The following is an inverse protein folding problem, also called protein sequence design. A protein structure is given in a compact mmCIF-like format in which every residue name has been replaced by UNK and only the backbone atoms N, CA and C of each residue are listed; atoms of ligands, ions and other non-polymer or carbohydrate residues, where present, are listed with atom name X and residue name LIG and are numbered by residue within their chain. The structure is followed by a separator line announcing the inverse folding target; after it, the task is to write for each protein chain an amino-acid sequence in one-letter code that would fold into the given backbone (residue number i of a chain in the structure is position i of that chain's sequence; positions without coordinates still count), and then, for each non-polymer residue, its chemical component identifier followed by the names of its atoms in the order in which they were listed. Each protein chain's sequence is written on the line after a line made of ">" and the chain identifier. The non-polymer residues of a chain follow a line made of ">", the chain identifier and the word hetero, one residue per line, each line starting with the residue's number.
data_IF_903201183228
#
_entry.id   IF_903201183228
#
_cell.length_a   1.000
_cell.length_b   1.000
_cell.length_c   1.000
_cell.angle_alpha   90.00
_cell.angle_beta   90.00
_cell.angle_gamma   90.00
#
_symmetry.space_group_name_H-M   'P 1'
#
loop_
_entity.id
_entity.type
_entity.pdbx_description
1 polymer ?
#
# COMPACT_ATOMS: atom_id res chain seq x y z
N UNK A 1 -1.54 -4.82 -36.05
CA UNK A 1 -2.12 -4.55 -34.83
C UNK A 1 -3.01 -5.79 -33.84
N UNK A 2 -2.84 -7.17 -35.03
CA UNK A 2 -3.14 -8.33 -34.13
C UNK A 2 -3.01 -8.69 -32.65
N UNK A 3 -3.17 -8.79 -31.77
CA UNK A 3 -2.27 -9.17 -30.68
C UNK A 3 -2.48 -8.26 -29.74
N UNK A 4 -2.58 -6.59 -29.64
CA UNK A 4 -3.05 -5.57 -28.87
C UNK A 4 -4.54 -5.48 -28.24
N UNK A 5 -4.25 -5.34 -26.79
CA UNK A 5 -5.78 -5.16 -26.08
C UNK A 5 -5.66 -3.75 -25.31
N UNK A 6 -7.17 -3.41 -25.16
CA UNK A 6 -7.13 -2.03 -24.37
C UNK A 6 -8.25 -1.93 -23.27
N UNK A 7 -7.81 -1.71 -22.04
CA UNK A 7 -8.37 -1.71 -20.98
C UNK A 7 -9.88 -1.02 -21.60
N UNK A 8 -10.68 -1.42 -21.14
CA UNK A 8 -12.26 -0.66 -21.39
C UNK A 8 -12.48 0.76 -20.57
N UNK A 9 -13.31 1.90 -21.56
CA UNK A 9 -12.83 2.76 -20.71
C UNK A 9 -13.51 3.02 -19.38
N UNK A 10 -14.59 2.70 -19.90
CA UNK A 10 -15.27 2.65 -17.97
C UNK A 10 -14.38 2.27 -16.87
N UNK A 11 -13.80 1.24 -17.17
CA UNK A 11 -12.71 0.76 -16.42
C UNK A 11 -11.83 2.11 -15.58
N UNK A 12 -11.07 2.85 -17.12
CA UNK A 12 -10.05 3.91 -16.45
C UNK A 12 -10.97 5.45 -15.91
N UNK A 13 -12.14 5.28 -15.99
CA UNK A 13 -12.78 6.08 -15.20
C UNK A 13 -12.79 5.93 -13.64
N UNK A 14 -12.20 4.38 -13.21
CA UNK A 14 -12.58 4.41 -11.96
C UNK A 14 -10.81 4.40 -11.15
N UNK A 15 -10.01 4.89 -12.37
CA UNK A 15 -8.49 5.06 -11.41
C UNK A 15 -7.92 6.56 -11.71
N UNK A 16 -7.55 7.20 -11.37
CA UNK A 16 -7.12 8.11 -10.61
C UNK A 16 -5.02 7.40 -10.95
N UNK A 17 -4.29 7.97 -11.63
CA UNK A 17 -3.10 8.01 -12.01
C UNK A 17 -2.39 9.27 -11.07
N UNK A 18 -1.42 9.44 -10.09
CA UNK A 18 -0.31 10.47 -9.38
C UNK A 18 1.08 9.74 -9.29
N UNK A 19 1.93 10.86 -9.09
CA UNK A 19 3.07 10.33 -8.88
C UNK A 19 3.13 10.89 -6.78
N UNK A 20 3.66 9.46 -6.71
CA UNK A 20 4.43 9.67 -5.39
C UNK A 20 5.42 9.43 -4.88
N UNK A 21 6.38 10.29 -3.94
CA UNK A 21 7.33 9.38 -3.35
C UNK A 21 7.60 9.16 -1.77
N UNK A 22 7.45 7.94 -1.97
CA UNK A 22 7.01 7.02 -0.65
C UNK A 22 8.05 7.46 0.85
N UNK A 23 9.15 8.28 0.21
CA UNK A 23 10.25 8.75 0.72
C UNK A 23 9.86 10.18 1.64
N UNK A 24 8.97 10.45 1.32
CA UNK A 24 8.49 12.31 1.23
C UNK A 24 6.73 11.77 2.03
N UNK A 25 6.76 12.85 2.76
CA UNK A 25 4.94 12.90 3.27
C UNK A 25 4.40 12.41 2.21
N UNK A 26 2.89 11.98 2.66
CA UNK A 26 2.03 11.75 1.32
C UNK A 26 0.84 12.39 1.82
N UNK A 27 0.42 13.49 1.09
CA UNK A 27 -0.53 14.65 1.53
C UNK A 27 -1.60 14.40 0.53
N UNK A 28 -2.52 15.20 0.60
CA UNK A 28 -4.12 15.23 -0.50
C UNK A 28 -4.26 13.74 -0.93
N UNK A 29 -3.74 12.69 -0.41
CA UNK A 29 -4.89 11.30 -0.64
C UNK A 29 -5.19 10.65 0.70
N UNK A 30 -6.11 9.87 0.02
CA UNK A 30 -6.96 9.16 1.48
C UNK A 30 -7.92 9.94 2.32
N UNK A 31 -8.24 8.60 3.26
CA UNK A 31 -8.04 8.00 3.59
C UNK A 31 -8.54 6.78 3.10
N UNK A 32 -8.02 5.53 2.58
CA UNK A 32 -8.22 4.04 2.02
C UNK A 32 -8.57 3.17 2.86
N UNK A 33 -9.46 2.48 1.81
CA UNK A 33 -10.02 1.35 2.88
C UNK A 33 -9.07 -0.04 2.81
N UNK A 34 -8.19 0.04 1.68
CA UNK A 34 -7.39 -1.01 1.29
C UNK A 34 -6.16 -0.40 1.02
N UNK A 35 -5.16 -0.56 0.89
CA UNK A 35 -3.84 -0.25 0.50
C UNK A 35 -3.18 -1.27 -0.19
N UNK A 36 -2.65 -1.43 -1.32
CA UNK A 36 -1.90 -2.65 -1.90
C UNK A 36 -0.22 -1.82 -2.22
N UNK A 37 1.03 -2.26 -1.17
CA UNK A 37 2.39 -1.67 -1.15
C UNK A 37 3.17 -2.65 -1.89
N UNK A 38 2.91 -3.35 -2.51
CA UNK A 38 3.51 -4.56 -2.91
C UNK A 38 4.43 -4.73 -4.15
N UNK A 39 6.08 -5.23 -3.76
CA UNK A 39 6.60 -5.53 -4.51
C UNK A 39 7.88 -4.18 -4.26
N UNK A 40 7.62 -3.70 -3.27
CA UNK A 40 8.67 -1.97 -3.40
C UNK A 40 9.51 -2.11 -2.35
N UNK A 41 9.00 -2.44 -1.14
CA UNK A 41 9.36 -2.84 0.05
C UNK A 41 10.79 -3.03 0.35
N UNK A 42 11.17 -4.31 -0.58
CA UNK A 42 12.35 -4.93 -1.29
C UNK A 42 13.67 -4.43 -1.42
N UNK A 43 13.48 -2.57 -1.70
CA UNK A 43 14.25 -1.87 -1.99
C UNK A 43 14.64 -0.92 -1.17
N UNK A 44 14.39 -0.90 -0.10
CA UNK A 44 14.48 -0.15 1.13
C UNK A 44 15.21 -0.77 2.04
N UNK A 45 16.63 -0.09 2.83
CA UNK A 45 16.69 -0.32 4.02
C UNK A 45 15.92 -0.35 5.26
N UNK A 46 16.30 -1.16 6.19
CA UNK A 46 15.40 -1.75 7.35
C UNK A 46 14.60 -0.37 8.16
N UNK A 47 15.61 0.98 8.28
CA UNK A 47 15.39 1.95 8.88
C UNK A 47 13.91 2.61 7.97
N UNK A 48 14.51 2.99 6.45
CA UNK A 48 13.77 3.58 5.54
C UNK A 48 12.38 2.63 5.12
N UNK A 49 12.65 1.63 5.13
CA UNK A 49 11.23 0.19 5.18
C UNK A 49 10.16 0.74 6.18
N UNK A 50 10.66 1.06 7.71
CA UNK A 50 9.90 1.50 8.83
C UNK A 50 9.19 3.09 8.60
N UNK A 51 10.05 3.67 7.98
CA UNK A 51 9.19 5.12 7.84
C UNK A 51 8.01 5.53 6.86
N UNK A 52 8.50 4.24 5.72
CA UNK A 52 7.84 4.37 4.30
C UNK A 52 6.33 3.52 4.83
N UNK A 53 6.32 2.32 5.63
CA UNK A 53 5.04 1.90 6.23
C UNK A 53 4.85 2.41 6.93
N UNK A 54 5.03 3.14 8.12
CA UNK A 54 4.25 4.05 9.21
C UNK A 54 3.39 5.03 8.41
N UNK A 55 4.39 5.45 7.14
CA UNK A 55 3.96 7.09 6.71
C UNK A 55 2.37 6.23 5.78
N UNK A 56 2.79 5.41 5.09
CA UNK A 56 1.63 4.35 4.43
C UNK A 56 0.44 4.65 5.42
N UNK A 57 0.96 3.96 6.65
CA UNK A 57 -0.09 3.62 7.22
C UNK A 57 -1.03 4.22 8.02
N UNK A 58 -0.66 5.67 8.18
CA UNK A 58 -1.35 6.75 9.24
C UNK A 58 -2.75 7.35 7.64
N UNK A 59 -2.52 6.60 6.07
CA UNK A 59 -3.64 6.69 5.14
C UNK A 59 -4.81 5.59 4.98
N UNK A 60 -4.30 5.01 5.87
CA UNK A 60 -5.42 3.80 6.20
C UNK A 60 -6.32 3.68 6.92
N UNK A 61 -7.55 3.92 6.58
CA UNK A 61 -8.44 3.51 8.03
C UNK A 61 -8.54 2.78 9.05
N UNK A 62 -8.62 2.84 10.22
CA UNK A 62 -9.45 1.86 10.93
C UNK A 62 -9.56 0.70 11.01
N UNK A 63 -9.46 -0.57 11.08
CA UNK A 63 -9.83 -1.41 10.39
C UNK A 63 -9.74 -1.87 8.98
N UNK A 64 -8.92 -1.09 8.42
CA UNK A 64 -8.98 -1.36 6.82
C UNK A 64 -7.51 -2.09 6.79
N UNK A 65 -7.76 -3.00 5.40
CA UNK A 65 -6.49 -3.59 4.58
C UNK A 65 -5.65 -3.51 4.11
N UNK A 66 -4.20 -3.89 4.73
CA UNK A 66 -2.80 -3.62 4.34
C UNK A 66 -2.45 -4.86 3.38
N UNK A 67 -2.13 -4.47 2.16
CA UNK A 67 -0.98 -6.09 1.49
C UNK A 67 0.22 -5.65 0.85
N UNK A 68 1.43 -6.99 1.22
CA UNK A 68 2.37 -6.58 0.56
C UNK A 68 2.27 -7.77 -0.32
N UNK A 69 3.84 -7.83 -1.09
CA UNK A 69 4.12 -8.90 -1.35
C UNK A 69 4.88 -10.00 -1.11
N UNK A 70 4.79 -10.87 -1.32
CA UNK A 70 5.36 -12.62 -0.71
C UNK A 70 6.56 -12.46 0.07
N UNK A 71 7.37 -11.70 -0.70
CA UNK A 71 9.27 -11.69 -0.64
C UNK A 71 9.53 -10.71 0.35
N UNK A 72 8.51 -9.63 0.61
CA UNK A 72 8.70 -8.54 1.88
C UNK A 72 8.77 -8.84 3.26
N UNK A 73 8.24 -9.72 3.51
CA UNK A 73 8.87 -10.89 5.31
C UNK A 73 7.83 -9.94 5.94
N UNK A 74 8.50 -9.37 7.27
CA UNK A 74 8.33 -8.94 8.73
C UNK A 74 7.91 -7.50 8.30
N UNK A 75 6.86 -7.07 8.70
CA UNK A 75 6.92 -5.29 8.43
C UNK A 75 7.41 -4.69 9.78
N UNK A 76 8.16 -3.94 9.94
CA UNK A 76 8.76 -3.46 11.07
C UNK A 76 7.94 -2.05 11.14
N UNK A 77 6.72 -1.66 11.90
CA UNK A 77 5.95 -0.21 11.69
C UNK A 77 5.54 -0.23 13.77
N UNK A 78 5.31 0.89 13.94
CA UNK A 78 4.83 1.21 15.22
C UNK A 78 3.07 1.38 15.20
N UNK A 79 2.59 1.15 14.04
CA UNK A 79 0.80 0.89 13.99
C UNK A 79 0.63 -0.41 14.45
N UNK A 80 -0.15 -0.66 15.16
CA UNK A 80 -0.31 -2.33 15.04
C UNK A 80 -1.28 -2.80 13.79
N UNK A 81 -0.74 -4.31 13.79
CA UNK A 81 -1.12 -4.67 12.56
C UNK A 81 -1.52 -6.31 12.75
N UNK A 82 -2.81 -6.49 12.51
CA UNK A 82 -3.13 -8.25 13.04
C UNK A 82 -2.95 -8.40 11.57
N UNK A 83 -2.49 -9.76 11.36
CA UNK A 83 -2.24 -10.62 10.36
C UNK A 83 -2.85 -11.22 9.89
N UNK A 84 -3.77 -11.54 8.93
CA UNK A 84 -4.87 -12.16 8.42
C UNK A 84 -4.30 -13.49 7.52
N UNK A 85 -3.63 -13.27 6.42
CA UNK A 85 -2.84 -13.95 6.29
C UNK A 85 -1.23 -13.57 5.72
N UNK A 86 -0.40 -14.73 4.52
CA UNK A 86 0.65 -14.45 4.49
C UNK A 86 0.82 -12.64 3.27
N UNK A 87 1.18 -12.21 3.99
CA UNK A 87 1.38 -10.73 3.28
C UNK A 87 -0.06 -9.77 3.19
N UNK A 88 -1.07 -10.48 4.01
CA UNK A 88 -2.39 -9.53 3.74
C UNK A 88 -2.74 -9.63 5.82
N UNK A 89 -2.42 -7.93 6.16
CA UNK A 89 -2.92 -7.45 7.82
C UNK A 89 -4.48 -6.69 7.46
N UNK A 90 -4.53 -6.64 8.62
CA UNK A 90 -5.65 -5.21 8.98
C UNK A 90 -5.13 -4.53 9.91
N UNK A 91 -5.33 -3.07 9.99
CA UNK A 91 -5.17 -2.15 10.85
C UNK A 91 -6.17 -2.10 11.86
N UNK A 92 -5.39 -2.32 13.35
CA UNK A 92 -6.74 -2.39 14.88
C UNK A 92 -7.23 -1.01 14.43
N UNK A 93 -8.86 -1.68 14.27
CA UNK A 93 -9.41 -0.66 14.62
C UNK A 93 -9.10 0.37 16.27
N UNK A 94 -9.93 1.73 16.39
CA UNK A 94 -9.03 1.97 17.55
C UNK A 94 -10.23 1.61 18.04
#
# INVERSE_FOLDING_TARGET
>A
SEGLVQIHPRLLEHVSFGQLNLCQPIEDIGPFDVIFLRNVLIYFDAPTKRDVVDRVLTQLRPGGLFFIGTAEGRIPCKTPLQTLAPGAFRKAAA
#
